data_IF_590151978769
#
_entry.id   IF_590151978769
#
_cell.length_a   1.000
_cell.length_b   1.000
_cell.length_c   1.000
_cell.angle_alpha   90.00
_cell.angle_beta   90.00
_cell.angle_gamma   90.00
#
_symmetry.space_group_name_H-M   'P 1'
#
loop_
_entity.id
_entity.type
_entity.pdbx_description
1 polymer ?
#
# COMPACT_ATOMS: atom_id res chain seq x y z
N UNK A 1 -43.44 -23.59 39.06
CA UNK A 1 -42.46 -22.37 39.89
C UNK A 1 -40.99 -23.25 39.31
N UNK A 2 -40.68 -24.49 38.87
CA UNK A 2 -39.61 -25.25 38.61
C UNK A 2 -38.79 -24.63 36.76
N UNK A 3 -40.39 -24.71 36.05
CA UNK A 3 -39.92 -24.29 34.54
C UNK A 3 -39.33 -23.10 34.44
N UNK A 4 -39.51 -21.81 35.23
CA UNK A 4 -39.01 -20.99 35.01
C UNK A 4 -37.60 -20.57 35.15
N UNK A 5 -36.81 -21.45 36.25
CA UNK A 5 -35.57 -21.91 36.78
C UNK A 5 -34.45 -22.84 35.72
N UNK A 6 -35.12 -23.63 35.15
CA UNK A 6 -34.71 -24.50 33.94
C UNK A 6 -34.23 -23.67 32.60
N UNK A 7 -34.84 -22.59 32.59
CA UNK A 7 -34.84 -21.51 31.20
C UNK A 7 -33.35 -20.13 30.98
N UNK A 8 -33.43 -19.93 31.96
CA UNK A 8 -32.66 -19.11 33.07
C UNK A 8 -31.07 -20.00 32.93
N UNK A 9 -31.02 -20.82 33.14
CA UNK A 9 -29.41 -21.76 33.37
C UNK A 9 -29.17 -21.92 31.89
N UNK A 10 -30.11 -22.23 30.84
CA UNK A 10 -29.50 -22.83 29.55
C UNK A 10 -28.74 -21.58 28.38
N UNK A 11 -29.50 -20.52 28.73
CA UNK A 11 -29.26 -18.76 28.01
C UNK A 11 -27.67 -18.81 28.56
N UNK A 12 -27.44 -18.61 29.95
CA UNK A 12 -26.25 -18.53 30.44
C UNK A 12 -25.01 -19.26 29.66
N UNK A 13 -25.43 -20.28 29.42
CA UNK A 13 -24.10 -21.26 28.89
C UNK A 13 -24.53 -21.16 27.15
N UNK A 14 -25.46 -20.72 26.56
CA UNK A 14 -25.13 -20.51 25.41
C UNK A 14 -24.47 -19.52 24.97
N UNK A 15 -24.60 -18.05 25.73
CA UNK A 15 -24.21 -17.17 25.92
C UNK A 15 -22.45 -16.82 26.13
N UNK A 16 -21.66 -17.90 27.09
CA UNK A 16 -20.83 -18.00 27.43
C UNK A 16 -20.00 -18.99 26.04
N UNK A 17 -20.55 -19.67 25.55
CA UNK A 17 -19.91 -20.47 24.14
C UNK A 17 -19.83 -19.48 23.34
N UNK A 18 -21.03 -18.18 23.26
CA UNK A 18 -20.80 -17.24 22.22
C UNK A 18 -19.50 -16.22 22.25
N UNK A 19 -19.20 -15.87 23.56
CA UNK A 19 -18.26 -15.25 23.82
C UNK A 19 -17.03 -15.96 24.07
N UNK A 20 -16.70 -17.21 23.91
CA UNK A 20 -16.02 -18.04 23.87
C UNK A 20 -15.02 -18.08 22.74
N UNK A 21 -16.45 -19.12 21.44
CA UNK A 21 -15.86 -18.48 19.63
C UNK A 21 -15.62 -17.56 19.90
N UNK A 22 -16.20 -15.93 19.85
CA UNK A 22 -15.87 -14.81 19.63
C UNK A 22 -14.66 -14.22 19.81
N UNK A 23 -14.25 -15.01 21.03
CA UNK A 23 -12.54 -14.03 21.54
C UNK A 23 -11.87 -15.44 20.53
N UNK A 24 -12.40 -16.32 20.72
CA UNK A 24 -11.37 -17.17 19.76
C UNK A 24 -11.60 -16.90 18.18
N UNK A 25 -11.91 -16.54 17.50
CA UNK A 25 -12.37 -15.71 16.11
C UNK A 25 -11.18 -14.58 16.33
N UNK A 26 -11.19 -13.50 17.29
CA UNK A 26 -10.51 -12.14 17.52
C UNK A 26 -9.03 -12.42 17.25
N UNK A 27 -8.40 -13.61 18.25
CA UNK A 27 -7.34 -14.35 18.26
C UNK A 27 -7.24 -14.65 16.88
N UNK A 28 -7.35 -15.38 16.48
CA UNK A 28 -6.80 -15.86 15.47
C UNK A 28 -6.60 -14.86 13.72
N UNK A 29 -7.74 -13.86 14.37
CA UNK A 29 -7.73 -13.09 13.15
C UNK A 29 -6.06 -12.29 13.74
N UNK A 30 -5.99 -11.93 14.91
CA UNK A 30 -5.01 -10.80 15.42
C UNK A 30 -3.96 -11.64 14.84
N UNK A 31 -3.33 -12.80 15.21
CA UNK A 31 -2.11 -13.91 15.04
C UNK A 31 -2.05 -14.13 13.35
N UNK A 32 -3.17 -14.03 12.07
CA UNK A 32 -2.84 -13.78 11.06
C UNK A 32 -2.30 -12.21 10.59
N UNK A 33 -2.92 -11.12 11.14
CA UNK A 33 -2.34 -9.76 11.13
C UNK A 33 -0.79 -9.43 11.30
N UNK A 34 -0.61 -10.24 12.31
CA UNK A 34 0.93 -10.14 13.22
C UNK A 34 2.07 -11.08 12.09
N UNK A 35 1.01 -11.94 11.24
CA UNK A 35 1.84 -13.37 10.39
C UNK A 35 2.17 -12.46 9.06
N UNK A 36 1.20 -11.71 8.69
CA UNK A 36 1.14 -10.90 7.65
C UNK A 36 2.27 -9.87 7.53
N UNK A 37 2.32 -9.43 8.78
CA UNK A 37 3.09 -8.11 8.89
C UNK A 37 4.79 -8.41 8.70
N UNK A 38 4.85 -9.59 9.48
CA UNK A 38 5.91 -10.39 9.74
C UNK A 38 6.55 -10.57 7.98
N UNK A 39 5.90 -10.83 7.05
CA UNK A 39 5.88 -11.46 5.98
C UNK A 39 6.16 -10.26 4.88
N UNK A 40 5.50 -9.14 5.32
CA UNK A 40 5.68 -7.69 4.61
C UNK A 40 7.25 -7.49 4.58
N UNK A 41 7.89 -7.43 6.13
CA UNK A 41 8.35 -6.50 6.63
C UNK A 41 10.03 -7.25 6.29
N UNK A 42 9.81 -8.48 5.96
CA UNK A 42 11.22 -9.45 5.66
C UNK A 42 11.10 -9.27 3.75
N UNK A 43 10.35 -9.18 3.32
CA UNK A 43 10.00 -9.01 1.85
C UNK A 43 10.96 -7.19 1.20
N UNK A 44 10.44 -6.80 2.38
CA UNK A 44 10.81 -5.22 1.84
C UNK A 44 12.80 -4.99 2.37
N UNK A 45 12.73 -5.43 3.27
CA UNK A 45 14.10 -5.37 4.06
C UNK A 45 15.04 -6.40 3.12
N UNK A 46 14.51 -7.33 2.83
CA UNK A 46 15.31 -8.24 1.62
C UNK A 46 15.79 -8.01 0.54
N UNK A 47 14.52 -6.83 -0.21
CA UNK A 47 14.43 -6.19 -1.62
C UNK A 47 15.85 -5.19 -1.37
N UNK A 48 15.53 -4.34 -0.50
CA UNK A 48 16.88 -3.64 -0.12
C UNK A 48 17.90 -4.21 0.02
N UNK A 49 18.52 -4.94 0.50
CA UNK A 49 19.73 -5.52 0.87
C UNK A 49 20.38 -6.16 -0.44
N UNK A 50 19.30 -7.04 -1.34
CA UNK A 50 19.48 -7.67 -2.55
C UNK A 50 20.16 -6.79 -4.03
N UNK A 51 19.42 -5.45 -3.79
CA UNK A 51 19.20 -4.77 -4.59
C UNK A 51 21.08 -4.46 -5.08
N UNK A 52 21.80 -4.88 -5.62
CA UNK A 52 23.34 -4.12 -5.25
C UNK A 52 23.93 -3.84 -6.60
N UNK A 53 23.23 -4.41 -8.11
CA UNK A 53 23.18 -4.08 -8.78
C UNK A 53 22.63 -2.65 -9.76
N UNK A 54 23.31 -1.94 -10.82
CA UNK A 54 22.86 -0.68 -11.17
C UNK A 54 22.66 -0.35 -12.50
N UNK A 55 21.48 -0.08 -13.34
CA UNK A 55 21.37 0.17 -14.66
C UNK A 55 20.61 1.23 -14.71
N UNK A 56 20.87 1.90 -16.45
CA UNK A 56 20.05 2.48 -16.60
C UNK A 56 19.43 2.03 -17.46
N UNK A 57 17.23 2.71 -16.90
CA UNK A 57 16.38 2.05 -17.35
C UNK A 57 15.80 3.11 -18.76
N UNK A 58 14.90 3.09 -19.17
CA UNK A 58 13.97 3.71 -20.02
C UNK A 58 12.59 3.36 -19.65
N UNK A 59 11.84 4.39 -19.85
CA UNK A 59 10.42 4.34 -19.76
C UNK A 59 9.68 3.62 -21.02
N UNK A 60 9.30 2.48 -21.52
CA UNK A 60 8.52 2.20 -22.35
C UNK A 60 6.55 2.05 -22.42
N UNK A 61 6.29 2.40 -21.20
CA UNK A 61 4.80 2.23 -20.89
C UNK A 61 4.54 2.36 -19.76
N UNK A 62 3.39 2.33 -19.62
CA UNK A 62 2.84 2.46 -18.20
C UNK A 62 1.58 1.65 -17.19
N UNK A 63 2.01 1.55 -15.95
CA UNK A 63 0.82 0.21 -15.83
C UNK A 63 -0.36 0.42 -15.39
N UNK A 64 -1.45 -0.15 -15.25
CA UNK A 64 -2.71 -0.15 -14.96
C UNK A 64 -2.61 0.03 -13.39
N UNK A 65 -3.33 1.09 -12.89
CA UNK A 65 -3.57 1.25 -11.95
C UNK A 65 -4.74 0.59 -10.85
N UNK A 66 -4.31 -0.22 -10.16
CA UNK A 66 -4.28 -0.98 -9.38
C UNK A 66 -5.67 0.04 -8.42
N UNK A 67 -5.23 0.95 -7.61
CA UNK A 67 -6.61 1.76 -6.68
C UNK A 67 -6.54 3.37 -6.54
N UNK A 68 -6.06 3.17 -7.76
CA UNK A 68 -6.57 4.87 -8.32
C UNK A 68 -6.47 4.94 -9.87
N UNK A 69 -7.58 4.95 -10.49
CA UNK A 69 -7.77 5.82 -12.05
C UNK A 69 -7.51 6.49 -12.76
N UNK A 70 -6.37 6.99 -11.70
CA UNK A 70 -5.64 8.18 -12.43
C UNK A 70 -4.08 8.19 -12.19
N UNK A 71 -3.34 6.98 -11.66
CA UNK A 71 -2.04 7.49 -11.47
C UNK A 71 -1.69 6.17 -12.36
N UNK A 72 -0.96 6.10 -13.84
CA UNK A 72 -0.42 5.36 -13.90
C UNK A 72 0.95 5.25 -13.70
N UNK A 73 1.75 4.16 -13.11
CA UNK A 73 2.89 4.59 -12.83
C UNK A 73 4.54 3.92 -14.13
N UNK A 74 4.93 4.63 -14.55
CA UNK A 74 5.67 3.86 -15.52
C UNK A 74 6.44 2.84 -15.12
N UNK A 75 6.53 2.14 -16.84
CA UNK A 75 7.27 0.76 -16.30
C UNK A 75 8.83 0.66 -17.38
N UNK A 76 9.56 0.68 -16.93
CA UNK A 76 11.23 1.00 -16.69
C UNK A 76 11.83 -0.12 -17.33
N UNK A 77 12.14 -0.29 -18.66
CA UNK A 77 12.74 -0.76 -19.25
C UNK A 77 14.64 -1.15 -19.47
N UNK A 78 15.14 -2.32 -18.78
CA UNK A 78 16.54 -1.86 -18.39
C UNK A 78 17.10 -3.11 -19.16
N UNK A 79 18.37 -3.45 -19.43
CA UNK A 79 19.56 -4.60 -19.83
C UNK A 79 19.92 -4.58 -18.31
N UNK A 80 20.14 -5.89 -18.13
CA UNK A 80 20.77 -6.62 -17.04
C UNK A 80 22.45 -6.98 -16.92
N UNK A 81 23.03 -7.35 -16.08
CA UNK A 81 24.38 -7.83 -16.59
C UNK A 81 24.38 -9.12 -16.72
N UNK A 82 23.32 -10.35 -17.35
CA UNK A 82 23.13 -11.37 -18.05
C UNK A 82 22.23 -10.66 -19.54
N UNK A 83 22.69 -9.51 -19.94
CA UNK A 83 22.01 -9.11 -21.37
C UNK A 83 20.64 -9.32 -21.72
N UNK A 84 19.98 -9.99 -20.74
CA UNK A 84 18.42 -9.66 -20.69
C UNK A 84 17.86 -8.55 -20.32
N UNK A 85 16.77 -7.76 -21.44
CA UNK A 85 16.02 -7.05 -21.44
C UNK A 85 14.78 -7.49 -20.13
N UNK A 86 14.84 -6.75 -19.24
CA UNK A 86 13.50 -6.88 -17.63
C UNK A 86 12.58 -5.33 -17.53
N UNK A 87 11.81 -5.88 -17.03
CA UNK A 87 10.72 -4.75 -16.82
C UNK A 87 10.73 -4.22 -15.22
N UNK A 88 10.51 -3.21 -14.92
CA UNK A 88 10.51 -3.12 -13.33
C UNK A 88 9.05 -1.66 -13.52
N UNK A 89 8.20 -1.64 -12.89
CA UNK A 89 7.67 -0.52 -12.24
C UNK A 89 8.17 0.67 -11.51
N UNK A 90 8.21 1.70 -11.25
CA UNK A 90 8.77 2.76 -10.88
C UNK A 90 8.93 4.06 -11.29
N UNK A 91 9.12 5.02 -10.62
CA UNK A 91 9.27 4.98 -9.18
C UNK A 91 8.28 5.13 -8.34
N UNK A 92 8.14 4.24 -7.54
CA UNK A 92 7.13 3.94 -6.53
C UNK A 92 7.43 4.97 -5.15
N UNK A 93 6.01 6.23 -4.77
CA UNK A 93 5.98 6.75 -3.86
C UNK A 93 5.19 5.77 -2.43
N UNK A 94 5.49 6.46 -1.29
CA UNK A 94 5.10 6.18 0.08
C UNK A 94 3.61 6.51 0.35
N UNK A 95 3.50 7.48 -0.32
CA UNK A 95 2.12 7.73 -0.31
C UNK A 95 1.72 9.03 -1.65
N UNK A 96 0.11 9.01 -2.00
CA UNK A 96 -0.15 10.00 -3.21
C UNK A 96 -1.52 10.66 -2.15
N UNK A 97 -1.68 11.78 -3.02
CA UNK A 97 -2.83 12.57 -2.57
C UNK A 97 -3.01 13.29 -3.87
N UNK A 98 -4.21 13.24 -4.49
CA UNK A 98 -5.07 13.78 -5.47
C UNK A 98 -5.86 14.86 -4.71
N UNK A 99 -5.63 15.88 -5.23
CA UNK A 99 -6.52 17.48 -4.90
C UNK A 99 -7.23 17.72 -5.90
N UNK A 100 -8.63 18.30 -5.59
CA UNK A 100 -8.97 18.80 -6.88
C UNK A 100 -10.20 18.66 -7.58
N UNK A 101 -11.33 19.13 -8.16
CA UNK A 101 -12.25 19.41 -9.19
C UNK A 101 -11.90 19.45 -10.48
N UNK A 102 -12.15 19.29 -11.58
CA UNK A 102 -12.66 19.46 -12.64
C UNK A 102 -14.06 20.03 -12.93
N UNK A 103 -13.80 21.83 -12.99
CA UNK A 103 -15.14 22.48 -13.44
C UNK A 103 -15.24 22.40 -14.92
N UNK A 104 -16.56 21.64 -15.00
CA UNK A 104 -17.06 21.56 -16.82
C UNK A 104 -16.69 22.35 -17.33
N UNK A 105 -16.88 23.87 -16.60
CA UNK A 105 -17.10 25.42 -16.99
C UNK A 105 -15.68 25.88 -17.88
N UNK A 106 -14.75 24.99 -17.42
CA UNK A 106 -13.33 25.00 -17.85
C UNK A 106 -12.51 24.08 -18.50
N UNK A 107 -13.60 23.10 -19.13
CA UNK A 107 -12.72 21.75 -19.75
C UNK A 107 -12.06 22.10 -20.88
N UNK A 108 -10.64 21.57 -20.71
CA UNK A 108 -9.57 22.23 -21.81
C UNK A 108 -8.25 23.21 -21.41
N UNK A 109 -8.77 24.04 -20.19
CA UNK A 109 -8.03 25.08 -19.50
C UNK A 109 -7.39 24.45 -18.15
N UNK A 110 -8.13 22.99 -17.60
CA UNK A 110 -7.97 22.89 -16.76
C UNK A 110 -6.36 22.18 -16.59
N UNK A 111 -5.49 22.91 -15.89
CA UNK A 111 -4.24 22.10 -15.75
C UNK A 111 -4.00 20.50 -14.21
N UNK A 112 -3.13 20.44 -14.17
CA UNK A 112 -2.60 19.95 -12.84
C UNK A 112 -0.90 20.47 -12.34
N UNK A 113 -1.10 20.70 -11.43
CA UNK A 113 0.23 20.67 -10.08
C UNK A 113 0.82 19.36 -9.84
N UNK A 114 1.96 18.93 -10.09
CA UNK A 114 2.22 17.97 -9.66
C UNK A 114 3.51 18.65 -8.27
N UNK A 115 3.71 18.31 -7.44
CA UNK A 115 4.73 18.29 -6.23
C UNK A 115 4.73 16.53 -5.77
N UNK A 116 6.20 16.47 -5.77
CA UNK A 116 7.26 15.47 -5.55
C UNK A 116 7.94 16.07 -4.16
N UNK A 117 7.97 15.24 -3.31
CA UNK A 117 8.88 15.35 -2.14
C UNK A 117 9.70 13.83 -2.58
N UNK A 118 11.44 14.16 -2.55
CA UNK A 118 11.96 12.79 -2.71
C UNK A 118 12.32 12.09 -1.78
N UNK A 119 12.58 13.38 -0.51
CA UNK A 119 12.73 13.14 1.07
C UNK A 119 11.65 12.22 2.04
N UNK A 120 10.08 12.75 1.56
CA UNK A 120 9.32 11.94 2.02
C UNK A 120 8.50 11.00 1.15
N UNK A 121 9.21 10.76 0.17
CA UNK A 121 8.92 9.64 -0.69
C UNK A 121 7.18 9.80 -1.33
N UNK A 122 7.09 11.09 -1.48
CA UNK A 122 5.03 11.70 -1.67
C UNK A 122 5.01 12.42 -2.91
N UNK A 123 4.14 12.31 -3.53
CA UNK A 123 3.62 12.81 -4.60
C UNK A 123 2.35 12.87 -4.61
N UNK A 124 2.31 14.88 -4.78
CA UNK A 124 0.45 15.41 -4.87
C UNK A 124 0.42 16.11 -5.66
N UNK A 125 -0.34 15.69 -6.21
CA UNK A 125 -1.65 15.71 -7.75
C UNK A 125 -2.30 17.09 -7.12
N UNK A 126 -2.89 17.99 -7.74
CA UNK A 126 -3.40 19.09 -7.26
C UNK A 126 -4.45 19.34 -8.97
N UNK A 127 -5.45 18.88 -9.04
CA UNK A 127 -6.38 19.44 -10.61
C UNK A 127 -7.01 20.63 -10.29
N UNK A 128 -7.15 21.48 -11.09
CA UNK A 128 -7.48 22.68 -10.65
C UNK A 128 -6.43 23.90 -11.00
N UNK A 129 -7.48 24.88 -11.68
CA UNK A 129 -6.57 26.65 -12.48
C UNK A 129 -5.83 26.20 -13.75
N UNK A 130 -5.73 27.12 -14.05
CA UNK A 130 -4.65 27.68 -15.22
C UNK A 130 -3.16 27.00 -14.84
N UNK A 131 -2.56 25.89 -15.27
CA UNK A 131 -1.42 25.65 -14.91
C UNK A 131 -0.62 25.40 -16.91
N UNK A 132 0.46 26.64 -16.77
CA UNK A 132 0.82 26.26 -17.75
C UNK A 132 1.76 24.96 -17.69
N UNK A 133 2.47 24.79 -17.12
CA UNK A 133 3.33 23.45 -16.79
C UNK A 133 2.89 21.96 -17.12
N UNK A 134 1.47 21.27 -17.06
CA UNK A 134 1.24 20.26 -17.77
C UNK A 134 -0.12 20.83 -17.98
N UNK A 135 -0.59 21.60 -18.93
CA UNK A 135 -1.94 21.66 -19.47
C UNK A 135 -3.01 20.22 -19.70
N UNK A 136 -4.18 20.07 -19.51
CA UNK A 136 -4.84 18.91 -18.75
C UNK A 136 -5.12 18.52 -20.32
N UNK A 137 -4.91 18.09 -20.91
CA UNK A 137 -6.04 16.99 -22.46
C UNK A 137 -6.58 15.92 -22.04
N UNK A 138 -7.44 15.57 -22.36
CA UNK A 138 -8.23 14.49 -22.23
C UNK A 138 -7.32 13.04 -21.79
N UNK A 139 -7.64 12.77 -20.73
CA UNK A 139 -6.87 11.37 -20.60
C UNK A 139 -6.02 11.16 -20.43
N UNK A 140 -4.95 12.14 -20.32
CA UNK A 140 -3.67 12.24 -19.68
C UNK A 140 -3.65 11.77 -17.85
N UNK A 141 -2.97 10.28 -17.90
CA UNK A 141 -2.36 10.78 -16.16
C UNK A 141 -1.12 11.53 -16.19
N UNK A 142 -1.39 12.28 -14.65
CA UNK A 142 -0.44 13.59 -14.24
C UNK A 142 1.04 12.33 -14.40
N UNK A 143 1.68 11.34 -13.82
CA UNK A 143 2.70 10.58 -14.23
C UNK A 143 3.20 10.21 -15.56
N UNK A 144 2.19 10.09 -16.49
CA UNK A 144 2.60 9.82 -17.86
C UNK A 144 2.89 11.37 -18.64
N UNK A 145 2.76 12.19 -18.21
CA UNK A 145 3.22 13.85 -18.38
C UNK A 145 4.81 14.26 -17.78
N UNK A 146 4.37 13.95 -16.45
CA UNK A 146 5.74 14.06 -16.16
C UNK A 146 7.12 13.16 -16.12
N UNK A 147 6.53 11.92 -16.48
CA UNK A 147 7.65 10.67 -16.99
C UNK A 147 7.47 10.27 -18.55
N UNK A 148 7.45 11.07 -19.78
CA UNK A 148 7.27 10.75 -20.59
C UNK A 148 8.02 9.45 -20.87
N UNK A 149 7.64 8.40 -22.23
CA UNK A 149 8.15 7.58 -23.15
C UNK A 149 9.42 7.85 -23.26
N UNK A 150 10.48 7.60 -23.01
CA UNK A 150 11.73 7.76 -23.58
C UNK A 150 12.85 8.28 -22.32
N UNK A 151 12.00 8.69 -21.36
CA UNK A 151 12.90 9.42 -19.79
C UNK A 151 13.53 7.96 -19.62
N UNK A 152 14.91 8.39 -18.67
CA UNK A 152 16.02 7.93 -18.17
C UNK A 152 15.59 7.88 -16.81
N UNK A 153 16.17 6.59 -15.84
CA UNK A 153 16.10 6.41 -14.76
C UNK A 153 17.22 5.75 -13.98
N UNK A 154 17.79 6.01 -13.05
CA UNK A 154 18.58 4.92 -12.45
C UNK A 154 17.79 3.59 -11.83
N UNK A 155 18.08 2.11 -12.15
CA UNK A 155 17.16 1.03 -11.63
C UNK A 155 18.20 0.58 -11.02
N UNK A 156 18.02 0.09 -9.85
CA UNK A 156 18.81 -0.75 -8.94
C UNK A 156 17.79 -2.32 -8.69
N UNK A 157 18.42 -3.11 -9.28
CA UNK A 157 17.72 -5.00 -8.93
C UNK A 157 18.76 -5.71 -8.71
N UNK A 158 18.08 -6.83 -8.11
CA UNK A 158 19.20 -7.96 -7.69
C UNK A 158 19.42 -8.59 -9.21
N UNK A 159 20.89 -9.07 -8.82
CA UNK A 159 21.76 -9.54 -9.65
C UNK A 159 20.95 -11.13 -9.69
N UNK A 160 20.62 -11.59 -8.84
CA UNK A 160 20.12 -13.18 -8.64
C UNK A 160 18.66 -13.36 -9.42
N UNK A 161 18.61 -12.21 -10.07
CA UNK A 161 16.44 -12.03 -9.89
C UNK A 161 16.21 -10.60 -10.33
N UNK A 162 16.23 -9.90 -11.51
CA UNK A 162 16.66 -8.64 -12.49
C UNK A 162 15.33 -8.18 -12.56
N UNK A 163 13.98 -8.94 -11.83
CA UNK A 163 12.89 -9.11 -11.97
C UNK A 163 12.15 -7.87 -10.88
N UNK A 164 13.47 -8.48 -9.73
CA UNK A 164 13.11 -7.99 -8.45
C UNK A 164 14.14 -6.24 -7.91
N UNK A 165 13.38 -5.31 -7.97
CA UNK A 165 14.08 -4.20 -8.30
C UNK A 165 13.47 -2.62 -7.95
N UNK A 166 13.70 -1.97 -8.03
CA UNK A 166 13.39 -0.52 -7.74
C UNK A 166 13.73 0.67 -8.94
N UNK A 167 13.03 1.67 -8.92
CA UNK A 167 13.24 2.62 -10.09
C UNK A 167 13.43 3.80 -9.17
N UNK A 168 14.77 4.57 -9.27
CA UNK A 168 15.28 5.88 -8.55
C UNK A 168 15.65 5.99 -7.50
N UNK A 169 14.40 5.30 -6.35
CA UNK A 169 14.94 5.13 -4.87
C UNK A 169 14.08 4.06 -4.51
N UNK A 170 14.25 3.55 -3.61
CA UNK A 170 14.01 2.44 -2.79
C UNK A 170 12.84 2.97 -1.85
N UNK A 171 11.52 2.91 -2.30
CA UNK A 171 10.07 3.03 -1.45
C UNK A 171 10.05 2.20 -0.11
N UNK A 172 10.40 3.18 0.60
CA UNK A 172 10.18 2.66 2.32
C UNK A 172 9.02 2.43 2.76
N UNK A 173 8.23 1.23 2.72
CA UNK A 173 6.98 0.76 3.28
C UNK A 173 7.01 0.17 4.80
N UNK A 174 8.09 0.49 5.73
CA UNK A 174 8.50 -0.07 6.80
C UNK A 174 6.82 0.16 7.66
N UNK A 175 6.69 1.77 7.85
CA UNK A 175 5.54 1.91 8.36
C UNK A 175 4.51 0.93 8.59
N UNK A 176 4.01 -0.03 7.20
CA UNK A 176 2.68 -0.64 7.07
C UNK A 176 3.17 -1.82 7.59
N UNK A 177 4.73 -2.51 8.25
CA UNK A 177 4.64 -3.35 9.11
C UNK A 177 4.40 -2.61 10.73
N UNK A 178 4.40 -1.75 10.77
CA UNK A 178 4.36 -0.96 12.48
C UNK A 178 2.98 -0.87 12.42
N UNK A 179 1.96 0.03 11.22
CA UNK A 179 0.38 0.00 11.62
C UNK A 179 -0.14 -1.64 11.56
N UNK A 180 0.73 -2.72 10.97
CA UNK A 180 -0.26 -3.85 10.64
C UNK A 180 0.11 -4.77 12.11
N UNK A 181 1.61 -4.84 12.42
CA UNK A 181 1.33 -5.31 14.04
C UNK A 181 1.24 -4.38 15.27
N UNK A 182 0.90 -3.49 15.38
CA UNK A 182 0.50 -2.25 16.36
C UNK A 182 -0.82 -2.61 16.39
N UNK A 183 -1.46 -2.27 14.97
CA UNK A 183 -3.22 -3.24 15.68
C UNK A 183 -3.06 -4.63 15.76
N UNK A 184 -2.89 -5.71 15.30
CA UNK A 184 -2.79 -6.86 15.45
C UNK A 184 -2.43 -6.75 17.49
N UNK A 185 -1.27 -6.33 17.85
CA UNK A 185 -1.08 -6.39 19.30
C UNK A 185 -2.05 -5.44 19.99
N UNK A 186 -2.51 -4.40 19.43
CA UNK A 186 -3.27 -3.57 20.36
C UNK A 186 -4.85 -4.52 20.52
N UNK A 187 -5.19 -5.28 19.27
CA UNK A 187 -6.30 -5.97 19.38
C UNK A 187 -6.81 -7.44 20.13
N UNK A 188 -5.32 -8.01 20.01
CA UNK A 188 -4.36 -9.09 21.30
C UNK A 188 -5.17 -8.81 22.44
N UNK A 189 -4.37 -7.40 23.08
CA UNK A 189 -4.71 -6.84 24.28
C UNK A 189 -5.79 -7.03 25.36
N UNK A 190 -6.50 -6.40 24.20
CA UNK A 190 -8.18 -5.84 24.26
C UNK A 190 -8.75 -7.04 24.16
N UNK A 191 -8.62 -7.90 23.24
CA UNK A 191 -9.32 -9.36 23.41
C UNK A 191 -8.98 -10.53 24.91
N UNK A 192 -7.42 -10.25 25.68
CA UNK A 192 -6.87 -10.79 26.86
C UNK A 192 -8.07 -9.93 27.34
N UNK A 193 -8.23 -8.93 27.81
CA UNK A 193 -8.75 -7.75 28.96
C UNK A 193 -10.23 -7.94 28.64
N UNK A 194 -10.78 -8.05 28.16
CA UNK A 194 -12.59 -8.92 27.61
C UNK A 194 -12.53 -10.15 28.12
N UNK A 195 -11.57 -11.05 27.89
CA UNK A 195 -11.60 -12.42 28.63
C UNK A 195 -11.65 -12.43 29.78
N UNK A 196 -10.47 -11.61 30.35
CA UNK A 196 -10.24 -11.43 31.99
C UNK A 196 -11.21 -11.15 32.72
N UNK A 197 -12.02 -9.83 32.00
CA UNK A 197 -13.09 -9.30 32.84
C UNK A 197 -14.51 -10.50 32.40
N UNK A 198 -14.87 -10.89 31.39
CA UNK A 198 -15.84 -12.08 31.55
C UNK A 198 -15.24 -13.10 32.46
N UNK A 199 -14.00 -13.74 33.07
CA UNK A 199 -13.82 -14.76 33.80
C UNK A 199 -14.11 -14.11 35.19
N UNK A 200 -13.95 -12.51 35.21
CA UNK A 200 -13.94 -11.75 36.55
C UNK A 200 -15.41 -11.92 37.27
N UNK A 201 -16.42 -11.74 35.86
CA UNK A 201 -17.79 -11.02 36.55
C UNK A 201 -19.07 -12.20 35.61
N UNK A 202 -18.24 -12.64 34.64
CA UNK A 202 -19.17 -14.08 34.15
C UNK A 202 -19.26 -15.74 35.18
#
# INVERSE_FOLDING_TARGET
MLYKYIGIRDQGGIFMGMVIIGCGILFIACGVLILIAFLVHGKYLTQQKKCTSTAVGTVVGYSVAAHSKMLHYPIVEFTAEDGNRYRIKGPEYRAHSIAGSVNFRNFGKTGYKIQENDEKQTIHVRIGGLSEEYPYPFGRDPLTSKYPKGTTFPVFYDPAHPKRGYVKRYCDKRFMFWILAGTGIFCFVVGILIFLLFLLFG
#
